data_IF_729439506762
#
_entry.id   IF_729439506762
#
_cell.length_a   1.000
_cell.length_b   1.000
_cell.length_c   1.000
_cell.angle_alpha   90.00
_cell.angle_beta   90.00
_cell.angle_gamma   90.00
#
_symmetry.space_group_name_H-M   'P 1'
#
loop_
_entity.id
_entity.type
_entity.pdbx_description
1 polymer ?
#
# COMPACT_ATOMS: atom_id res chain seq x y z
N UNK A 1 -22.08 34.93 36.40
CA UNK A 1 -21.03 36.05 35.62
C UNK A 1 -19.73 35.30 36.37
N UNK A 2 -18.67 34.85 35.56
CA UNK A 2 -18.73 34.49 33.91
C UNK A 2 -17.60 34.32 33.83
N UNK A 3 -17.41 32.94 32.91
CA UNK A 3 -16.62 32.38 31.92
C UNK A 3 -15.31 32.05 32.03
N UNK A 4 -14.81 31.09 31.95
CA UNK A 4 -14.37 30.36 30.68
C UNK A 4 -13.56 30.92 29.56
N UNK A 5 -11.85 30.37 29.96
CA UNK A 5 -11.25 30.26 28.02
C UNK A 5 -9.66 29.45 28.35
N UNK A 6 -10.07 27.65 28.94
CA UNK A 6 -9.07 27.28 28.61
C UNK A 6 -8.22 27.29 26.96
N UNK A 7 -7.73 27.73 26.43
CA UNK A 7 -7.19 27.56 25.34
C UNK A 7 -6.27 26.24 25.43
N UNK A 8 -6.54 25.52 24.22
CA UNK A 8 -6.19 24.41 24.22
C UNK A 8 -5.19 24.62 23.39
N UNK A 9 -3.80 23.87 23.82
CA UNK A 9 -2.63 24.26 22.63
C UNK A 9 -2.24 23.30 22.04
N UNK A 10 -2.81 23.22 20.69
CA UNK A 10 -2.71 22.87 19.77
C UNK A 10 -1.12 22.28 19.13
N UNK A 11 -0.37 21.09 19.72
CA UNK A 11 0.66 20.55 19.26
C UNK A 11 0.93 20.55 18.12
N UNK A 12 1.72 21.02 17.25
CA UNK A 12 1.98 20.66 15.67
C UNK A 12 2.44 19.51 15.61
N UNK A 13 1.41 18.40 14.76
CA UNK A 13 2.23 16.97 14.58
C UNK A 13 0.74 16.21 14.73
N UNK A 14 -0.56 16.30 15.19
CA UNK A 14 -1.58 15.65 15.10
C UNK A 14 -2.60 15.88 13.97
N UNK A 15 -2.21 14.57 13.20
CA UNK A 15 -3.22 14.60 11.99
C UNK A 15 -4.94 14.38 12.48
N UNK A 16 -5.50 15.64 12.54
CA UNK A 16 -7.26 15.44 13.00
C UNK A 16 -7.41 14.49 11.90
N UNK A 17 -7.97 12.97 11.81
CA UNK A 17 -8.94 12.72 10.56
C UNK A 17 -10.09 12.78 11.31
N UNK A 18 -10.86 13.29 10.77
CA UNK A 18 -12.14 13.35 11.39
C UNK A 18 -12.29 12.12 10.19
N UNK A 19 -13.75 11.05 10.90
CA UNK A 19 -14.48 10.30 9.98
C UNK A 19 -15.57 10.62 9.52
N UNK A 20 -15.43 11.45 7.70
CA UNK A 20 -16.40 11.59 6.94
C UNK A 20 -16.67 10.21 6.39
N UNK A 21 -17.97 9.92 6.10
CA UNK A 21 -18.94 9.00 5.55
C UNK A 21 -18.03 8.39 4.27
N UNK A 22 -18.47 6.94 4.21
CA UNK A 22 -19.02 5.96 2.72
C UNK A 22 -19.43 6.87 1.46
N UNK A 23 -18.62 7.10 1.02
CA UNK A 23 -19.65 7.36 -0.41
C UNK A 23 -18.55 6.70 -1.40
N UNK A 24 -19.30 5.46 -1.69
CA UNK A 24 -18.64 4.45 -2.72
C UNK A 24 -19.29 5.30 -4.19
N UNK A 25 -18.29 5.27 -5.18
CA UNK A 25 -18.95 5.54 -6.10
C UNK A 25 -16.89 4.94 -7.24
N UNK A 26 -17.35 3.63 -7.21
CA UNK A 26 -16.80 2.85 -8.13
C UNK A 26 -17.50 2.78 -9.17
N UNK A 27 -17.36 4.00 -9.99
CA UNK A 27 -18.04 3.82 -11.36
C UNK A 27 -16.81 2.98 -12.16
N UNK A 28 -17.32 1.38 -12.43
CA UNK A 28 -17.08 0.63 -13.43
C UNK A 28 -16.25 1.05 -14.49
N UNK A 29 -14.63 0.44 -14.46
CA UNK A 29 -14.16 0.42 -15.76
C UNK A 29 -14.57 -0.42 -16.88
N UNK A 30 -15.59 0.32 -18.12
CA UNK A 30 -16.12 -0.64 -18.99
C UNK A 30 -15.69 -1.59 -19.58
N UNK A 31 -15.55 -3.04 -19.58
CA UNK A 31 -15.43 -4.82 -19.85
C UNK A 31 -15.80 -4.05 -21.37
N UNK A 32 -14.65 -4.90 -21.89
CA UNK A 32 -14.21 -5.34 -23.27
C UNK A 32 -15.54 -5.89 -23.53
N UNK A 33 -16.64 -5.46 -24.56
CA UNK A 33 -17.24 -6.46 -25.03
C UNK A 33 -17.17 -6.73 -26.49
N UNK A 34 -16.34 -7.92 -26.86
CA UNK A 34 -16.46 -8.93 -27.82
C UNK A 34 -17.33 -9.04 -28.04
N UNK A 35 -18.17 -8.34 -29.12
CA UNK A 35 -19.68 -8.75 -30.39
C UNK A 35 -18.84 -8.92 -31.43
N UNK A 36 -18.36 -9.89 -31.92
CA UNK A 36 -18.53 -10.23 -33.35
C UNK A 36 -19.69 -10.41 -34.35
N UNK A 37 -19.98 -10.05 -35.16
CA UNK A 37 -20.76 -10.29 -36.48
C UNK A 37 -22.52 -9.97 -36.29
N UNK A 38 -22.40 -9.04 -37.07
CA UNK A 38 -23.55 -9.08 -38.11
C UNK A 38 -23.35 -7.89 -39.62
N UNK A 39 -23.71 -8.33 -40.28
CA UNK A 39 -23.69 -8.51 -42.38
C UNK A 39 -23.91 -6.80 -42.30
N UNK A 40 -22.75 -6.25 -43.22
CA UNK A 40 -23.53 -5.26 -44.52
C UNK A 40 -22.62 -5.47 -45.55
N UNK A 41 -23.22 -6.56 -46.23
CA UNK A 41 -22.64 -6.81 -47.77
C UNK A 41 -22.61 -5.29 -48.91
N UNK A 42 -21.28 -5.19 -49.18
CA UNK A 42 -20.98 -4.64 -50.60
C UNK A 42 -19.94 -5.45 -51.16
N UNK A 43 -20.61 -5.92 -52.33
CA UNK A 43 -19.26 -7.31 -52.80
C UNK A 43 -18.91 -5.47 -54.23
N UNK A 44 -17.35 -5.72 -54.13
CA UNK A 44 -16.80 -5.17 -55.41
C UNK A 44 -15.35 -5.93 -55.02
N UNK A 45 -14.84 -6.21 -55.98
CA UNK A 45 -13.57 -7.24 -56.16
C UNK A 45 -12.37 -5.58 -56.91
N UNK A 46 -10.80 -6.35 -56.11
CA UNK A 46 -9.85 -5.96 -56.66
C UNK A 46 -9.14 -4.60 -56.56
N UNK A 47 -8.73 -3.67 -55.60
CA UNK A 47 -7.37 -3.08 -55.79
C UNK A 47 -6.81 -3.29 -54.82
N UNK A 48 -5.72 -4.34 -54.81
CA UNK A 48 -4.73 -4.25 -53.86
C UNK A 48 -3.54 -2.86 -54.25
N UNK A 49 -3.91 -2.30 -53.85
CA UNK A 49 -2.78 -0.59 -53.56
C UNK A 49 -2.25 -1.32 -52.52
N UNK A 50 -0.85 -1.45 -52.83
CA UNK A 50 -0.04 -1.71 -52.51
C UNK A 50 0.38 -0.26 -51.24
N UNK A 51 -0.66 -0.03 -50.02
CA UNK A 51 -0.10 0.71 -49.01
C UNK A 51 1.01 0.96 -48.40
N UNK A 52 2.32 1.38 -48.81
CA UNK A 52 3.57 1.25 -48.21
C UNK A 52 3.67 1.88 -47.06
N UNK A 53 2.44 1.44 -46.00
CA UNK A 53 2.63 2.16 -44.57
C UNK A 53 2.57 1.00 -43.90
N UNK A 54 2.10 -0.43 -44.35
CA UNK A 54 1.39 -2.00 -43.85
C UNK A 54 3.29 -2.48 -43.76
N UNK A 55 4.16 -1.99 -44.44
CA UNK A 55 5.35 -2.96 -43.92
C UNK A 55 6.50 -2.05 -43.42
N UNK A 56 6.29 -1.39 -43.17
CA UNK A 56 7.29 0.01 -42.71
C UNK A 56 7.33 -0.37 -40.79
N UNK A 57 8.42 -0.93 -40.42
CA UNK A 57 9.26 -0.95 -38.82
C UNK A 57 7.83 0.56 -37.92
N UNK A 58 7.14 -0.04 -36.83
CA UNK A 58 6.45 1.10 -36.44
C UNK A 58 7.00 2.32 -36.30
N UNK A 59 8.77 2.88 -36.11
CA UNK A 59 8.91 3.36 -35.37
C UNK A 59 9.04 4.48 -36.94
N UNK A 60 8.99 4.46 -38.30
CA UNK A 60 8.91 4.88 -39.41
C UNK A 60 7.98 5.19 -39.67
N UNK A 61 6.54 4.58 -38.99
CA UNK A 61 5.58 5.31 -39.93
C UNK A 61 5.32 6.92 -39.55
N UNK A 62 4.38 7.37 -40.72
CA UNK A 62 4.48 8.98 -40.23
C UNK A 62 4.08 9.38 -39.03
N UNK A 63 2.57 8.47 -38.44
CA UNK A 63 1.93 8.87 -37.23
C UNK A 63 2.69 8.85 -35.75
N UNK A 64 3.70 8.22 -36.12
CA UNK A 64 4.70 7.80 -35.14
C UNK A 64 5.80 8.56 -34.78
N UNK A 65 6.51 9.61 -36.34
CA UNK A 65 7.09 10.36 -36.39
C UNK A 65 6.29 11.88 -35.82
N UNK A 66 4.82 11.62 -36.40
CA UNK A 66 4.28 13.06 -35.68
C UNK A 66 4.12 13.17 -34.70
N UNK A 67 3.65 11.90 -33.20
CA UNK A 67 3.37 11.47 -32.36
C UNK A 67 5.53 11.93 -31.46
N UNK A 68 6.34 11.46 -32.05
CA UNK A 68 7.66 12.14 -31.51
C UNK A 68 7.77 13.25 -31.32
N UNK A 69 7.39 14.58 -32.55
CA UNK A 69 7.69 15.63 -32.47
C UNK A 69 7.28 16.00 -31.56
N UNK A 70 5.49 15.44 -31.31
CA UNK A 70 4.73 16.04 -30.29
C UNK A 70 5.21 16.04 -28.75
N UNK A 71 5.39 14.75 -28.75
CA UNK A 71 6.44 14.26 -27.68
C UNK A 71 7.34 15.23 -26.92
N UNK A 72 8.23 15.58 -28.31
CA UNK A 72 9.66 16.51 -27.96
C UNK A 72 9.39 17.42 -27.60
N UNK A 73 7.85 18.23 -28.51
CA UNK A 73 7.98 19.55 -28.29
C UNK A 73 7.19 19.26 -26.71
N UNK A 74 6.30 18.47 -26.36
CA UNK A 74 6.11 18.55 -25.12
C UNK A 74 6.39 18.71 -23.99
N UNK A 75 7.72 17.57 -24.31
CA UNK A 75 9.14 17.56 -23.26
C UNK A 75 9.70 19.07 -22.98
N UNK A 76 10.21 19.44 -24.23
CA UNK A 76 10.42 20.61 -24.09
C UNK A 76 10.14 22.19 -23.76
N UNK A 77 8.55 22.13 -23.92
CA UNK A 77 7.70 22.82 -23.22
C UNK A 77 8.22 22.84 -21.57
N UNK A 78 7.75 21.47 -21.38
CA UNK A 78 7.22 21.57 -19.97
C UNK A 78 8.65 21.58 -19.12
N UNK A 79 10.06 21.00 -19.91
CA UNK A 79 11.37 21.24 -19.04
C UNK A 79 11.56 23.26 -19.19
N UNK A 80 11.06 23.84 -19.79
CA UNK A 80 11.16 25.24 -20.58
C UNK A 80 10.00 25.91 -19.16
N UNK A 81 8.88 25.23 -18.69
CA UNK A 81 8.22 26.03 -17.65
C UNK A 81 8.91 25.92 -16.44
N UNK A 82 9.66 24.46 -16.21
CA UNK A 82 10.46 23.96 -14.86
C UNK A 82 11.78 24.88 -14.85
N UNK A 83 12.24 25.48 -16.01
CA UNK A 83 13.09 26.25 -15.62
C UNK A 83 12.57 28.03 -15.04
N UNK A 84 11.38 28.28 -15.87
CA UNK A 84 10.84 29.66 -15.71
C UNK A 84 10.50 29.65 -14.23
N UNK A 85 9.79 28.00 -13.79
CA UNK A 85 9.74 28.16 -12.41
C UNK A 85 10.55 28.07 -11.42
N UNK A 86 11.30 27.55 -11.61
CA UNK A 86 12.78 27.38 -10.88
C UNK A 86 13.32 28.90 -10.95
N UNK A 87 13.61 29.59 -11.69
CA UNK A 87 14.08 30.96 -11.81
C UNK A 87 13.27 31.60 -10.89
N UNK A 88 11.27 31.87 -11.22
CA UNK A 88 10.52 32.26 -10.70
C UNK A 88 10.99 32.35 -8.86
N UNK A 89 10.90 30.93 -8.78
CA UNK A 89 11.06 30.86 -7.16
C UNK A 89 12.10 31.53 -6.64
N UNK A 90 13.59 31.40 -7.46
CA UNK A 90 14.92 31.72 -7.17
C UNK A 90 14.46 33.06 -7.06
N UNK A 91 13.80 33.75 -7.57
CA UNK A 91 13.65 35.29 -7.70
C UNK A 91 13.35 35.85 -6.47
N UNK A 92 12.08 35.07 -6.12
CA UNK A 92 11.10 35.25 -5.02
C UNK A 92 11.39 34.91 -3.75
N UNK A 93 12.59 34.04 -3.34
CA UNK A 93 13.21 33.88 -2.23
C UNK A 93 14.65 34.73 -2.55
N UNK A 94 15.29 35.40 -3.45
CA UNK A 94 16.09 36.72 -3.94
C UNK A 94 15.73 37.93 -2.75
N UNK A 95 14.26 38.19 -3.40
CA UNK A 95 13.51 39.14 -3.44
C UNK A 95 13.09 39.39 -1.56
N UNK A 96 12.33 38.27 -1.46
CA UNK A 96 11.97 37.94 0.60
C UNK A 96 13.37 38.14 1.31
N UNK A 97 14.06 37.25 0.61
CA UNK A 97 15.99 37.62 1.44
C UNK A 97 16.27 38.62 1.56
N UNK A 98 16.18 39.37 0.73
CA UNK A 98 16.33 40.97 0.70
C UNK A 98 15.91 42.04 1.66
N UNK A 99 14.68 41.14 1.52
CA UNK A 99 13.12 42.49 2.02
C UNK A 99 13.28 42.32 3.89
N UNK A 100 13.91 40.60 4.06
CA UNK A 100 14.20 39.83 5.59
C UNK A 100 15.46 40.61 6.07
N UNK A 101 16.56 40.79 4.89
CA UNK A 101 17.48 41.27 6.04
C UNK A 101 17.56 43.20 6.18
N UNK A 102 16.81 43.66 5.59
CA UNK A 102 16.71 44.57 6.05
C UNK A 102 15.86 44.96 7.14
N UNK A 103 15.07 44.17 7.79
CA UNK A 103 14.02 43.90 8.52
C UNK A 103 14.82 43.12 10.08
N UNK A 104 15.76 42.50 9.89
CA UNK A 104 15.82 41.72 11.05
C UNK A 104 16.00 42.74 12.48
N UNK A 105 15.22 42.92 13.06
CA UNK A 105 15.13 43.80 14.26
C UNK A 105 15.86 42.48 15.37
N UNK A 106 17.13 43.22 15.99
CA UNK A 106 17.67 42.29 16.91
C UNK A 106 16.66 42.53 18.17
N UNK A 107 16.14 41.82 18.91
CA UNK A 107 15.71 40.75 19.93
C UNK A 107 15.82 41.83 21.57
N UNK A 108 15.31 42.08 21.45
CA UNK A 108 15.05 43.46 22.99
C UNK A 108 15.71 42.48 24.11
N UNK A 109 15.78 41.37 24.18
CA UNK A 109 16.79 40.60 25.66
C UNK A 109 17.75 40.22 24.97
N UNK A 110 18.54 40.73 23.65
CA UNK A 110 19.82 40.23 23.13
C UNK A 110 21.10 41.46 23.55
N UNK A 111 20.75 42.97 23.62
CA UNK A 111 21.34 43.76 24.46
C UNK A 111 22.92 44.27 23.74
N UNK A 112 23.29 43.63 22.98
CA UNK A 112 24.16 43.70 21.96
C UNK A 112 24.54 44.95 20.98
N UNK A 113 25.35 45.16 20.08
CA UNK A 113 25.20 46.11 18.85
C UNK A 113 24.64 45.07 17.67
N UNK A 114 24.31 45.73 16.83
CA UNK A 114 23.79 45.13 15.03
C UNK A 114 25.65 43.95 14.61
N UNK A 115 26.55 44.41 14.90
CA UNK A 115 27.66 43.18 14.46
C UNK A 115 27.88 42.34 15.19
N UNK A 116 27.36 42.27 16.87
CA UNK A 116 27.32 41.10 17.80
C UNK A 116 26.45 39.99 17.65
N UNK A 117 25.06 40.57 17.42
CA UNK A 117 23.74 39.68 16.69
C UNK A 117 23.94 39.30 15.65
N UNK A 118 24.87 39.81 14.48
CA UNK A 118 25.18 38.80 13.36
C UNK A 118 25.78 37.91 13.09
N UNK A 119 27.35 38.33 14.12
CA UNK A 119 28.29 37.15 15.08
C UNK A 119 27.28 36.00 15.99
N UNK A 120 26.75 36.50 16.02
CA UNK A 120 25.72 35.19 16.94
C UNK A 120 24.88 34.40 16.42
N UNK A 121 24.32 35.54 15.23
CA UNK A 121 23.52 34.58 14.27
C UNK A 121 24.31 32.69 13.78
N UNK A 122 25.61 33.88 13.08
CA UNK A 122 26.52 33.13 12.20
C UNK A 122 26.95 32.33 13.14
N UNK A 123 27.18 32.16 14.33
CA UNK A 123 27.85 31.35 15.41
C UNK A 123 26.61 29.72 15.70
N UNK A 124 25.49 30.38 15.99
CA UNK A 124 24.15 29.36 15.95
C UNK A 124 23.80 28.91 14.62
N UNK A 125 23.76 29.24 13.53
CA UNK A 125 23.51 28.54 12.40
C UNK A 125 24.43 27.69 11.89
N UNK A 126 26.20 27.74 12.48
CA UNK A 126 27.29 27.02 12.14
C UNK A 126 26.75 25.76 13.01
N UNK A 127 26.26 26.09 14.31
CA UNK A 127 26.12 24.91 15.46
C UNK A 127 25.04 24.37 14.65
N UNK A 128 23.71 24.90 14.52
CA UNK A 128 22.53 24.23 14.04
C UNK A 128 22.99 23.34 12.22
N UNK A 129 23.78 24.16 11.94
CA UNK A 129 24.12 22.76 10.39
C UNK A 129 24.96 21.81 10.93
N UNK A 130 25.86 21.83 12.14
CA UNK A 130 26.57 21.00 12.07
C UNK A 130 25.81 19.92 13.07
N UNK A 131 24.75 20.12 14.22
CA UNK A 131 23.68 19.46 14.67
C UNK A 131 22.97 18.70 13.98
N UNK A 132 22.61 19.35 12.49
CA UNK A 132 21.95 18.68 11.12
C UNK A 132 22.54 17.60 11.01
N UNK A 133 23.94 18.10 10.03
CA UNK A 133 24.41 16.97 9.51
C UNK A 133 24.78 15.81 10.19
N UNK A 134 25.44 15.80 11.68
CA UNK A 134 25.35 14.64 12.52
C UNK A 134 24.23 14.01 12.50
N UNK A 135 23.05 14.70 12.80
CA UNK A 135 21.50 13.93 12.62
C UNK A 135 21.38 12.52 11.25
N UNK A 136 21.73 14.04 10.16
CA UNK A 136 21.87 13.33 8.46
C UNK A 136 22.65 11.93 8.78
N UNK A 137 24.27 12.11 9.14
CA UNK A 137 24.96 11.60 9.11
C UNK A 137 24.64 9.99 9.91
N UNK A 138 23.79 10.34 11.21
CA UNK A 138 23.53 8.98 12.09
C UNK A 138 22.63 7.69 10.99
N UNK A 139 21.10 8.95 10.30
CA UNK A 139 20.08 7.99 10.16
C UNK A 139 20.60 7.52 8.86
N UNK A 140 21.74 8.31 8.08
CA UNK A 140 22.07 7.26 6.86
C UNK A 140 23.20 6.15 7.46
N UNK A 141 23.93 6.42 8.08
CA UNK A 141 24.34 4.98 8.67
C UNK A 141 23.77 4.09 9.03
N UNK A 142 22.18 4.41 10.18
CA UNK A 142 21.15 3.32 10.74
C UNK A 142 20.70 3.32 9.44
N UNK A 143 20.39 3.54 8.23
CA UNK A 143 19.56 3.02 7.49
C UNK A 143 20.51 2.22 6.57
N UNK A 144 21.90 2.58 6.18
CA UNK A 144 22.91 1.50 5.40
C UNK A 144 22.76 0.03 6.70
N UNK A 145 22.67 0.23 7.91
CA UNK A 145 22.71 -1.02 8.60
C UNK A 145 22.00 -1.70 8.93
N UNK A 146 20.37 -1.06 8.55
CA UNK A 146 19.26 -1.82 8.37
C UNK A 146 18.61 -2.47 7.18
N UNK A 147 19.36 -1.82 6.21
CA UNK A 147 19.43 -2.26 4.29
C UNK A 147 20.40 -3.17 4.46
N UNK A 148 21.42 -3.46 4.73
CA UNK A 148 22.16 -4.44 4.85
C UNK A 148 21.79 -5.87 5.83
N UNK A 149 20.99 -5.24 6.93
CA UNK A 149 21.02 -6.04 7.74
C UNK A 149 19.29 -7.23 6.95
N UNK A 150 18.36 -6.32 6.28
CA UNK A 150 17.34 -6.68 5.74
C UNK A 150 17.76 -7.45 3.97
N UNK A 151 18.81 -7.01 3.40
CA UNK A 151 19.67 -7.92 2.53
C UNK A 151 19.79 -9.27 3.04
N UNK A 152 20.82 -9.36 4.19
CA UNK A 152 21.82 -10.60 4.56
C UNK A 152 20.37 -11.43 5.12
N UNK A 153 19.22 -10.71 6.19
CA UNK A 153 18.45 -11.87 6.36
C UNK A 153 17.29 -12.46 5.19
N UNK A 154 17.50 -11.60 3.84
CA UNK A 154 16.47 -12.07 2.58
C UNK A 154 17.39 -12.88 2.25
N UNK A 155 18.94 -12.85 2.01
CA UNK A 155 19.79 -14.01 1.43
C UNK A 155 19.45 -15.20 2.27
N UNK A 156 19.70 -15.51 3.67
CA UNK A 156 19.62 -16.47 4.59
C UNK A 156 18.27 -17.25 3.91
N UNK A 157 17.15 -16.14 4.45
CA UNK A 157 16.18 -17.28 3.61
C UNK A 157 15.95 -18.14 2.61
N UNK A 158 16.34 -17.32 1.43
CA UNK A 158 16.63 -17.28 0.31
C UNK A 158 17.13 -18.82 0.15
N UNK A 159 18.58 -18.80 1.11
CA UNK A 159 19.41 -19.72 1.39
C UNK A 159 18.40 -21.27 1.44
N UNK A 160 17.94 -21.21 3.09
CA UNK A 160 17.50 -21.81 3.59
C UNK A 160 16.00 -22.68 2.68
N UNK A 161 15.67 -21.97 1.83
CA UNK A 161 14.35 -22.33 0.98
C UNK A 161 14.79 -22.92 -0.16
N UNK A 162 15.86 -22.79 -0.64
CA UNK A 162 16.71 -23.28 -1.70
C UNK A 162 17.32 -24.42 -1.24
N UNK A 163 17.97 -24.93 0.30
CA UNK A 163 18.11 -25.88 0.41
C UNK A 163 17.40 -27.05 1.52
N UNK A 164 15.70 -26.33 1.58
CA UNK A 164 14.42 -27.58 1.87
C UNK A 164 14.14 -27.97 0.13
N UNK A 165 13.86 -26.85 -0.27
CA UNK A 165 13.50 -27.65 -1.82
C UNK A 165 14.34 -28.57 -2.02
N UNK A 166 15.43 -28.73 -2.32
CA UNK A 166 16.38 -29.02 -2.78
C UNK A 166 16.76 -30.83 -2.22
N UNK A 167 16.18 -30.85 -0.50
CA UNK A 167 16.57 -31.56 0.58
C UNK A 167 15.72 -32.82 0.63
N UNK A 168 15.26 -34.00 -0.65
CA UNK A 168 14.96 -34.92 -0.65
C UNK A 168 14.55 -35.82 0.91
N UNK A 169 15.38 -35.57 2.08
CA UNK A 169 14.82 -36.03 2.82
C UNK A 169 13.84 -35.25 3.85
N UNK A 170 14.24 -34.08 3.91
CA UNK A 170 12.62 -32.85 4.42
C UNK A 170 11.68 -32.99 3.54
N UNK A 171 12.10 -32.67 2.22
CA UNK A 171 10.82 -32.28 0.90
C UNK A 171 10.81 -33.81 0.08
N UNK A 172 10.69 -35.07 0.44
CA UNK A 172 10.44 -35.83 -0.47
C UNK A 172 9.87 -35.69 -1.67
N UNK A 173 8.66 -34.99 -1.70
CA UNK A 173 7.42 -35.15 -2.99
C UNK A 173 7.99 -33.34 -3.96
N UNK A 174 9.47 -32.45 -3.14
CA UNK A 174 10.09 -31.86 -4.49
C UNK A 174 8.93 -30.32 -4.35
N UNK A 175 7.93 -30.41 -3.26
CA UNK A 175 7.09 -29.25 -3.56
C UNK A 175 7.67 -27.94 -3.42
N UNK A 176 7.41 -26.77 -3.68
CA UNK A 176 8.05 -25.28 -3.71
C UNK A 176 7.58 -25.06 -2.22
N UNK A 177 8.24 -24.85 -1.55
CA UNK A 177 8.24 -23.76 -0.53
C UNK A 177 7.48 -22.52 -0.40
N UNK A 178 6.43 -21.70 0.16
CA UNK A 178 5.76 -20.90 0.37
C UNK A 178 6.75 -20.08 0.95
N UNK A 179 7.53 -18.85 0.69
CA UNK A 179 8.68 -18.24 1.62
C UNK A 179 7.66 -17.32 2.57
N UNK A 180 6.04 -16.88 2.35
CA UNK A 180 5.38 -16.09 3.04
C UNK A 180 4.93 -16.80 4.11
N UNK A 181 4.42 -17.59 3.72
CA UNK A 181 3.54 -19.08 4.63
C UNK A 181 4.89 -19.75 5.80
N UNK A 182 5.61 -19.64 5.32
CA UNK A 182 6.89 -19.85 6.41
C UNK A 182 7.49 -19.40 7.15
N UNK A 183 7.86 -17.76 6.81
CA UNK A 183 8.07 -16.69 7.25
C UNK A 183 6.86 -16.66 8.31
N UNK A 184 5.82 -16.54 8.48
CA UNK A 184 4.99 -16.37 9.60
C UNK A 184 4.41 -17.58 10.57
N UNK A 185 4.94 -19.10 10.02
CA UNK A 185 5.08 -20.32 11.05
C UNK A 185 6.01 -19.93 12.08
N UNK A 186 7.23 -19.10 11.31
CA UNK A 186 8.69 -19.10 11.91
C UNK A 186 8.06 -17.90 12.96
N UNK A 187 7.91 -17.00 12.46
CA UNK A 187 7.49 -15.48 13.62
C UNK A 187 6.68 -15.94 14.63
N UNK A 188 5.47 -16.30 13.97
CA UNK A 188 4.52 -16.82 15.16
C UNK A 188 4.69 -17.85 15.87
N UNK A 189 5.46 -18.75 15.62
CA UNK A 189 6.28 -19.72 17.04
C UNK A 189 7.78 -19.58 17.26
N UNK A 190 8.30 -18.19 17.12
CA UNK A 190 9.24 -17.73 18.04
C UNK A 190 10.47 -18.75 17.38
N UNK A 191 10.30 -19.33 16.34
CA UNK A 191 11.73 -20.16 16.25
C UNK A 191 12.97 -19.82 15.49
N UNK A 192 13.37 -19.42 16.81
CA UNK A 192 15.04 -19.12 16.84
C UNK A 192 16.36 -20.12 16.83
N UNK A 193 17.23 -20.15 16.11
CA UNK A 193 18.14 -20.75 16.41
C UNK A 193 19.46 -20.44 17.57
N UNK A 194 20.16 -21.53 17.50
CA UNK A 194 21.30 -20.97 18.70
C UNK A 194 21.86 -19.70 18.12
N UNK A 195 22.06 -19.18 17.27
CA UNK A 195 23.24 -18.08 16.73
C UNK A 195 21.76 -17.31 16.23
N UNK A 196 20.89 -17.19 17.31
CA UNK A 196 19.72 -16.14 17.37
C UNK A 196 19.19 -15.41 15.51
N UNK A 197 19.16 -16.83 14.76
CA UNK A 197 18.70 -16.63 13.68
C UNK A 197 17.33 -17.46 13.19
N UNK A 198 16.14 -16.93 12.39
CA UNK A 198 15.42 -17.90 12.18
C UNK A 198 15.26 -18.74 11.81
N UNK A 199 14.81 -20.00 12.21
CA UNK A 199 15.03 -21.73 12.30
C UNK A 199 14.15 -21.94 10.97
N UNK A 200 14.19 -21.79 9.79
CA UNK A 200 13.41 -22.13 8.74
C UNK A 200 13.07 -23.42 8.61
N UNK A 201 13.88 -24.51 9.21
CA UNK A 201 13.91 -25.94 8.58
C UNK A 201 13.10 -26.38 10.22
N UNK A 202 13.25 -25.46 11.17
CA UNK A 202 12.09 -26.05 12.65
C UNK A 202 10.73 -25.68 11.51
N UNK A 203 10.26 -24.45 11.55
CA UNK A 203 8.88 -24.17 10.45
C UNK A 203 8.60 -24.89 9.39
N UNK A 204 9.62 -25.32 8.82
CA UNK A 204 9.32 -26.25 7.37
C UNK A 204 8.66 -27.32 7.85
N UNK A 205 9.34 -27.81 9.28
CA UNK A 205 8.10 -29.46 9.82
C UNK A 205 7.74 -29.22 10.24
N UNK A 206 6.81 -27.77 11.12
CA UNK A 206 5.52 -27.47 11.49
C UNK A 206 4.65 -27.26 10.23
N UNK A 207 4.82 -26.72 9.43
CA UNK A 207 4.53 -26.48 8.23
C UNK A 207 3.49 -27.58 7.20
N UNK A 208 4.33 -28.98 7.57
CA UNK A 208 4.00 -30.23 6.92
C UNK A 208 3.60 -31.04 8.31
N UNK A 209 3.54 -30.97 9.19
CA UNK A 209 2.77 -31.43 10.43
C UNK A 209 1.76 -30.53 10.74
N UNK A 210 1.49 -29.33 10.18
CA UNK A 210 0.12 -28.81 10.36
C UNK A 210 -1.23 -29.25 9.83
N UNK A 211 -2.16 -29.49 10.29
CA UNK A 211 -3.02 -30.71 9.43
C UNK A 211 -3.81 -28.98 7.95
N UNK A 212 -3.45 -29.42 6.97
CA UNK A 212 -4.02 -29.03 6.04
C UNK A 212 -5.31 -28.38 6.68
N UNK A 213 -5.50 -26.99 6.76
CA UNK A 213 -6.44 -26.21 6.87
C UNK A 213 -7.32 -26.58 5.79
N UNK A 214 -8.55 -26.62 6.38
CA UNK A 214 -9.50 -27.45 5.76
C UNK A 214 -10.43 -26.81 4.57
N UNK A 215 -10.30 -27.44 3.76
CA UNK A 215 -10.19 -26.92 2.28
C UNK A 215 -11.43 -26.67 2.35
N UNK A 216 -11.31 -25.11 1.92
CA UNK A 216 -13.20 -24.58 2.27
C UNK A 216 -13.72 -25.33 1.22
N UNK A 217 -15.68 -26.03 1.96
CA UNK A 217 -15.76 -27.18 1.02
C UNK A 217 -16.60 -26.47 0.04
N UNK A 218 -16.24 -26.97 -1.28
CA UNK A 218 -16.92 -27.08 -2.38
C UNK A 218 -18.32 -26.43 -2.06
N UNK A 219 -18.55 -26.23 -3.44
CA UNK A 219 -19.84 -25.61 -2.74
C UNK A 219 -21.51 -26.54 -3.36
N UNK A 220 -20.47 -27.64 -3.81
CA UNK A 220 -21.65 -28.89 -3.97
C UNK A 220 -21.60 -29.49 -3.03
N UNK A 221 -20.51 -29.75 -1.96
CA UNK A 221 -20.27 -30.14 -0.45
C UNK A 221 -21.41 -29.62 0.62
N UNK A 222 -21.31 -28.13 0.36
CA UNK A 222 -22.28 -27.31 1.25
C UNK A 222 -23.69 -27.95 1.29
N UNK A 223 -24.40 -28.24 0.09
CA UNK A 223 -25.54 -28.18 -0.29
C UNK A 223 -26.02 -30.02 -0.01
N UNK A 224 -25.11 -30.79 0.21
CA UNK A 224 -25.07 -31.98 0.69
C UNK A 224 -25.30 -32.02 1.98
N UNK A 225 -24.16 -31.27 2.86
CA UNK A 225 -24.41 -31.28 4.27
C UNK A 225 -25.62 -30.71 4.83
N UNK A 226 -25.97 -29.22 4.26
CA UNK A 226 -27.52 -28.75 4.46
C UNK A 226 -28.45 -29.86 4.10
N UNK A 227 -28.49 -30.42 3.06
CA UNK A 227 -29.46 -31.66 2.84
C UNK A 227 -29.60 -32.27 4.21
N UNK A 228 -28.82 -32.63 4.70
CA UNK A 228 -28.21 -33.91 5.47
C UNK A 228 -28.89 -33.33 7.28
N UNK A 229 -28.77 -32.29 7.27
CA UNK A 229 -28.85 -31.84 8.61
C UNK A 229 -30.55 -31.51 9.04
N UNK A 230 -31.23 -31.25 7.66
CA UNK A 230 -32.51 -30.69 7.82
C UNK A 230 -33.72 -32.69 7.73
N UNK A 231 -33.17 -33.52 7.41
CA UNK A 231 -34.10 -34.53 7.07
C UNK A 231 -34.58 -35.77 8.50
N UNK A 232 -34.29 -35.26 9.58
CA UNK A 232 -34.46 -35.87 10.81
C UNK A 232 -34.51 -34.72 12.24
N UNK A 233 -35.46 -34.30 11.91
CA UNK A 233 -36.15 -34.02 13.58
C UNK A 233 -37.37 -33.62 13.95
N UNK A 234 -38.42 -34.55 14.34
CA UNK A 234 -39.63 -33.73 14.68
C UNK A 234 -39.82 -32.98 15.45
N UNK A 235 -39.66 -32.50 14.97
CA UNK A 235 -40.54 -30.08 15.59
C UNK A 235 -41.15 -30.49 16.22
N UNK A 236 -40.99 -30.39 17.99
CA UNK A 236 -42.23 -30.57 18.84
C UNK A 236 -43.06 -29.26 18.86
N UNK A 237 -44.41 -29.20 18.33
CA UNK A 237 -45.16 -27.99 18.09
C UNK A 237 -44.84 -26.61 19.24
N UNK A 238 -44.14 -25.39 19.07
CA UNK A 238 -44.00 -25.02 19.96
C UNK A 238 -45.84 -24.31 20.73
N UNK A 239 -45.84 -24.55 21.63
CA UNK A 239 -47.18 -24.42 22.24
C UNK A 239 -47.64 -22.80 21.43
N UNK A 240 -48.97 -22.75 21.73
CA UNK A 240 -49.08 -21.32 20.72
C UNK A 240 -49.61 -20.14 22.28
N UNK A 241 -49.15 -18.79 21.92
CA UNK A 241 -49.00 -18.20 22.90
C UNK A 241 -50.31 -17.24 23.37
N UNK A 242 -51.33 -18.01 23.02
CA UNK A 242 -53.17 -17.86 23.41
C UNK A 242 -53.49 -19.30 23.75
N UNK A 243 -54.26 -19.32 24.95
CA UNK A 243 -54.99 -20.10 25.52
C UNK A 243 -56.28 -19.85 24.68
N UNK A 244 -57.15 -20.84 24.51
CA UNK A 244 -58.29 -20.70 23.59
C UNK A 244 -59.27 -21.40 24.48
N UNK A 245 -60.72 -21.23 24.23
CA UNK A 245 -62.35 -21.83 25.03
C UNK A 245 -61.98 -23.08 25.21
N UNK A 246 -60.86 -23.92 24.68
CA UNK A 246 -60.84 -25.33 24.23
C UNK A 246 -60.31 -25.64 25.48
N UNK A 247 -59.25 -24.94 25.85
CA UNK A 247 -58.35 -25.03 26.61
C UNK A 247 -58.61 -25.44 28.10
N UNK A 248 -59.89 -24.18 28.43
CA UNK A 248 -60.55 -24.33 29.42
C UNK A 248 -61.77 -25.27 30.23
N UNK A 249 -61.62 -26.60 29.16
CA UNK A 249 -62.54 -27.25 29.01
C UNK A 249 -61.97 -28.52 29.98
N UNK A 250 -61.19 -29.06 30.21
CA UNK A 250 -60.02 -29.70 30.36
C UNK A 250 -59.97 -29.68 32.07
N UNK A 251 -59.73 -28.54 32.71
CA UNK A 251 -59.07 -28.18 33.74
C UNK A 251 -60.37 -27.21 34.72
N UNK A 252 -62.01 -27.93 34.76
CA UNK A 252 -62.56 -26.83 36.28
C UNK A 252 -62.49 -27.82 36.95
N UNK A 253 -62.58 -26.70 38.26
CA UNK A 253 -62.16 -27.24 39.57
C UNK A 253 -63.41 -26.53 40.69
N UNK A 254 -64.71 -27.44 39.54
CA UNK A 254 -65.97 -27.91 40.21
C UNK A 254 -66.59 -28.69 39.40
#
# INVERSE_FOLDING_TARGET
MTEENMVDVEQEGQINLKPESENDDSEDSPTETNETDDAGASDQPDKKEDDPDKDKPFHEHPRWKQRETEWESRFNEQETRHQEDLKGIREEFGKARKDNSEQVKIPSWFGGTQEQWDAYRDDRDKELKSAEDRAYDRLKQEGSASDKAVKEATDYMQSEITFLESDKTLNPEGKKVDPNKLLKIVMDNDLVDSKGRWNYRAGFRMMKSSPAAPTAPKPGERKVIAGATNSESKGESKPAPYKTSADFKKNRPW
#
